data_IF_849898669511
#
_entry.id   IF_849898669511
#
_cell.length_a   1.000
_cell.length_b   1.000
_cell.length_c   1.000
_cell.angle_alpha   90.00
_cell.angle_beta   90.00
_cell.angle_gamma   90.00
#
_symmetry.space_group_name_H-M   'P 1'
#
loop_
_entity.id
_entity.type
_entity.pdbx_description
1 polymer ?
#
# COMPACT_ATOMS: atom_id res chain seq x y z
N UNK A 1 -16.89 -12.11 10.74
CA UNK A 1 -15.73 -11.16 10.99
C UNK A 1 -15.96 -9.77 9.70
N UNK A 2 -16.36 -10.02 8.69
CA UNK A 2 -15.92 -9.67 7.45
C UNK A 2 -16.94 -8.18 7.73
N UNK A 3 -18.38 -8.68 7.87
CA UNK A 3 -19.19 -7.99 8.08
C UNK A 3 -18.99 -6.84 9.00
N UNK A 4 -18.11 -7.06 10.22
CA UNK A 4 -18.35 -5.79 11.23
C UNK A 4 -17.02 -5.03 10.72
N UNK A 5 -15.87 -5.18 9.99
CA UNK A 5 -15.05 -4.44 8.88
C UNK A 5 -15.80 -3.99 7.99
N UNK A 6 -16.46 -4.41 7.12
CA UNK A 6 -17.79 -3.31 6.02
C UNK A 6 -17.96 -2.42 6.83
N UNK A 7 -19.11 -2.69 7.63
CA UNK A 7 -19.67 -1.29 8.51
C UNK A 7 -18.77 -0.78 9.01
N UNK A 8 -17.57 -0.81 10.12
CA UNK A 8 -16.65 0.04 10.33
C UNK A 8 -16.42 1.19 8.90
N UNK A 9 -16.24 0.59 7.64
CA UNK A 9 -15.62 0.92 6.21
C UNK A 9 -16.90 2.32 5.93
N UNK A 10 -18.06 1.92 6.44
CA UNK A 10 -18.74 2.82 5.99
C UNK A 10 -19.32 3.80 7.24
N UNK A 11 -18.31 3.96 7.73
CA UNK A 11 -18.23 4.85 8.90
C UNK A 11 -17.66 6.09 8.83
N UNK A 12 -16.45 5.38 7.64
CA UNK A 12 -15.09 6.66 7.61
C UNK A 12 -15.64 7.49 5.81
N UNK A 13 -15.95 8.56 6.28
CA UNK A 13 -15.62 9.42 5.60
C UNK A 13 -14.74 10.60 5.19
N UNK A 14 -14.55 11.01 4.36
CA UNK A 14 -13.68 11.64 3.61
C UNK A 14 -13.27 13.09 3.92
N UNK A 15 -13.86 13.88 4.95
CA UNK A 15 -13.46 14.94 5.94
C UNK A 15 -12.85 14.25 7.39
N UNK A 16 -12.74 13.38 7.56
CA UNK A 16 -12.40 12.64 8.91
C UNK A 16 -11.29 11.52 8.67
N UNK A 17 -11.47 10.99 7.39
CA UNK A 17 -10.78 10.15 8.03
C UNK A 17 -8.59 10.63 7.80
N UNK A 18 -8.26 11.96 7.80
CA UNK A 18 -7.07 12.30 8.40
C UNK A 18 -6.64 12.24 9.96
N UNK A 19 -7.84 12.32 10.57
CA UNK A 19 -8.18 11.98 11.90
C UNK A 19 -8.42 10.61 12.76
N UNK A 20 -8.58 10.09 11.50
CA UNK A 20 -9.35 8.70 11.94
C UNK A 20 -8.05 7.32 12.77
N UNK A 21 -8.60 6.94 13.46
CA UNK A 21 -7.60 5.55 13.95
C UNK A 21 -7.86 4.54 13.17
N UNK A 22 -7.99 4.38 12.00
CA UNK A 22 -8.49 3.07 11.06
C UNK A 22 -7.66 1.79 11.31
N UNK A 23 -6.05 2.08 11.69
CA UNK A 23 -5.17 1.36 10.99
C UNK A 23 -5.21 0.63 12.46
N UNK A 24 -5.71 0.92 13.91
CA UNK A 24 -5.49 0.43 14.82
C UNK A 24 -6.71 0.02 15.35
N UNK A 25 -8.37 0.13 14.59
CA UNK A 25 -9.35 -0.46 15.08
C UNK A 25 -9.87 -1.74 14.44
N UNK A 26 -9.92 -2.23 15.62
CA UNK A 26 -9.52 -3.84 15.83
C UNK A 26 -10.66 -4.99 15.21
N UNK A 27 -11.43 -4.14 14.04
CA UNK A 27 -12.15 -4.40 13.07
C UNK A 27 -11.42 -4.69 11.78
N UNK A 28 -10.85 -3.68 11.59
CA UNK A 28 -9.75 -3.47 10.26
C UNK A 28 -8.28 -3.85 10.54
N UNK A 29 -7.71 -4.04 12.06
CA UNK A 29 -6.28 -4.08 12.27
C UNK A 29 -6.46 -6.40 12.30
N UNK A 30 -7.41 -7.04 12.64
CA UNK A 30 -7.65 -8.05 12.55
C UNK A 30 -7.60 -8.91 11.26
N UNK A 31 -7.70 -8.09 10.20
CA UNK A 31 -7.89 -8.50 8.78
C UNK A 31 -6.11 -7.41 7.82
N UNK A 32 -6.01 -6.65 8.16
CA UNK A 32 -5.08 -6.00 6.89
C UNK A 32 -4.17 -5.59 7.90
N UNK A 33 -3.92 -5.10 9.44
CA UNK A 33 -2.93 -4.70 10.16
C UNK A 33 -2.50 -5.39 11.23
N UNK A 34 -1.88 -6.84 10.30
CA UNK A 34 -2.05 -7.97 11.49
C UNK A 34 -0.80 -8.15 11.50
N UNK A 35 0.18 -7.80 10.46
CA UNK A 35 1.81 -7.86 10.48
C UNK A 35 2.60 -7.79 11.47
N UNK A 36 3.10 -9.30 12.21
CA UNK A 36 3.87 -8.72 13.45
C UNK A 36 5.16 -8.76 13.77
N UNK A 37 5.93 -8.29 14.32
CA UNK A 37 6.79 -7.65 14.65
C UNK A 37 8.07 -7.73 13.85
N UNK A 38 8.30 -9.76 14.28
CA UNK A 38 9.09 -10.15 13.85
C UNK A 38 8.82 -9.88 12.24
N UNK A 39 8.03 -10.70 11.46
CA UNK A 39 7.59 -9.95 9.99
C UNK A 39 8.16 -8.81 9.60
N UNK A 40 7.97 -8.05 10.57
CA UNK A 40 8.18 -6.61 9.94
C UNK A 40 10.53 -6.81 9.96
N UNK A 41 10.76 -7.14 10.55
CA UNK A 41 11.97 -7.55 10.69
C UNK A 41 12.48 -8.31 9.43
N UNK A 42 11.95 -9.38 9.43
CA UNK A 42 11.88 -10.14 8.03
C UNK A 42 12.06 -9.06 6.85
N UNK A 43 10.89 -8.79 6.45
CA UNK A 43 11.17 -7.31 5.18
C UNK A 43 12.15 -6.00 5.33
N UNK A 44 12.27 -5.92 6.85
CA UNK A 44 13.81 -5.02 6.55
C UNK A 44 14.77 -5.59 5.79
N UNK A 45 15.16 -7.15 6.93
CA UNK A 45 16.51 -7.60 6.07
C UNK A 45 15.96 -8.08 4.68
N UNK A 46 15.17 -8.32 4.08
CA UNK A 46 14.71 -8.22 2.49
C UNK A 46 14.99 -7.33 2.07
N UNK A 47 14.80 -6.53 2.43
CA UNK A 47 15.05 -4.81 1.36
C UNK A 47 16.29 -4.80 1.42
N UNK A 48 17.20 -4.89 2.76
CA UNK A 48 18.66 -4.73 2.78
C UNK A 48 19.12 -5.23 2.03
N UNK A 49 18.67 -6.74 1.68
CA UNK A 49 19.60 -7.94 1.31
C UNK A 49 19.36 -7.77 -0.31
N UNK A 50 18.14 -7.22 -0.37
CA UNK A 50 17.66 -8.03 -2.04
C UNK A 50 17.88 -6.34 -2.76
N UNK A 51 17.59 -5.30 -1.72
CA UNK A 51 17.53 -4.01 -2.71
C UNK A 51 18.53 -3.00 -1.71
N UNK A 52 19.79 -3.29 -1.48
CA UNK A 52 20.84 -2.46 -0.99
C UNK A 52 20.87 -1.57 -1.28
N UNK A 53 20.52 -0.88 -2.42
CA UNK A 53 20.20 0.40 -3.28
C UNK A 53 19.66 1.90 -2.61
N UNK A 54 18.54 0.74 -1.74
CA UNK A 54 17.40 1.45 -1.17
C UNK A 54 18.35 1.95 0.04
N UNK A 55 18.06 3.48 0.39
CA UNK A 55 18.84 3.80 2.01
C UNK A 55 17.85 4.01 2.71
N UNK A 56 18.20 3.87 4.33
CA UNK A 56 17.52 3.95 5.26
C UNK A 56 16.48 5.08 5.47
N UNK A 57 16.96 6.36 4.54
CA UNK A 57 16.58 7.77 4.92
C UNK A 57 15.04 7.35 3.91
N UNK A 58 15.52 6.98 3.07
CA UNK A 58 14.35 6.30 1.54
C UNK A 58 12.75 5.61 2.35
N UNK A 59 13.32 4.69 2.88
CA UNK A 59 12.69 3.22 4.02
C UNK A 59 12.05 4.40 4.74
N UNK A 60 12.80 5.65 5.79
CA UNK A 60 11.95 6.51 6.75
C UNK A 60 11.28 7.54 6.16
N UNK A 61 11.34 8.00 4.95
CA UNK A 61 10.47 8.74 4.58
C UNK A 61 8.96 8.48 4.45
N UNK A 62 9.17 6.76 3.23
CA UNK A 62 7.66 6.18 3.16
C UNK A 62 7.44 5.56 4.52
N UNK A 63 7.79 5.28 5.02
CA UNK A 63 7.35 4.77 6.54
C UNK A 63 6.41 6.15 7.01
N UNK A 64 7.01 6.82 7.25
CA UNK A 64 6.78 8.38 7.91
C UNK A 64 5.27 8.58 6.80
N UNK A 65 5.39 8.79 6.14
CA UNK A 65 4.37 9.32 4.57
C UNK A 65 3.58 7.80 5.11
N UNK A 66 3.20 7.18 4.84
CA UNK A 66 2.37 6.09 5.36
C UNK A 66 2.33 5.83 6.56
N UNK A 67 2.44 6.14 7.49
CA UNK A 67 2.11 5.57 9.11
C UNK A 67 1.41 7.12 10.01
N UNK A 68 1.76 8.49 8.93
CA UNK A 68 1.05 9.57 9.70
C UNK A 68 -0.17 9.31 9.71
N UNK A 69 -0.87 8.36 8.83
CA UNK A 69 -2.83 8.81 8.99
C UNK A 69 -3.07 6.92 9.43
N UNK A 70 -3.89 7.04 10.38
CA UNK A 70 -4.70 5.80 10.95
C UNK A 70 -4.52 5.33 12.07
N UNK A 71 -3.55 5.99 12.58
CA UNK A 71 -2.94 5.35 13.97
C UNK A 71 -2.35 4.13 14.35
N UNK A 72 -1.33 3.78 13.54
CA UNK A 72 -0.72 2.34 13.59
C UNK A 72 -0.18 1.83 14.61
N UNK A 73 -0.07 0.79 15.22
CA UNK A 73 1.04 0.04 16.01
C UNK A 73 2.40 0.19 15.86
N UNK A 74 2.99 1.26 16.00
CA UNK A 74 4.41 1.64 15.48
C UNK A 74 5.39 0.53 16.27
N UNK A 75 6.35 -0.13 15.38
CA UNK A 75 7.20 -1.35 16.36
C UNK A 75 8.73 -0.90 15.88
N UNK A 76 9.80 -1.28 17.09
CA UNK A 76 11.04 -0.96 16.53
C UNK A 76 11.26 -1.98 15.68
N UNK A 77 12.30 -2.02 14.56
CA UNK A 77 13.00 -3.07 13.71
C UNK A 77 13.96 -2.59 13.75
N UNK A 78 15.09 -3.36 13.80
CA UNK A 78 16.55 -3.50 13.32
C UNK A 78 16.89 -4.74 12.37
N UNK A 79 18.10 -4.69 11.25
CA UNK A 79 18.70 -5.08 10.93
C UNK A 79 20.40 -4.31 10.72
N UNK A 80 21.31 -5.12 10.95
CA UNK A 80 22.64 -4.90 11.23
C UNK A 80 22.71 -3.24 11.43
N UNK A 81 23.02 -2.12 11.26
CA UNK A 81 23.28 -0.77 11.31
C UNK A 81 22.01 -0.18 11.18
N UNK A 82 20.79 -0.59 10.65
CA UNK A 82 19.70 0.21 10.82
C UNK A 82 18.86 0.01 11.53
N UNK A 83 18.02 1.19 12.05
CA UNK A 83 16.84 1.09 12.96
C UNK A 83 15.87 2.14 12.76
N UNK A 84 14.32 1.55 12.52
CA UNK A 84 13.45 1.92 11.81
C UNK A 84 12.47 1.64 12.96
N UNK A 85 11.39 2.99 12.84
CA UNK A 85 10.15 3.13 14.45
C UNK A 85 9.16 3.01 13.04
N UNK A 86 8.04 2.10 12.86
CA UNK A 86 7.27 2.62 11.86
C UNK A 86 6.34 0.87 12.23
N UNK A 87 5.16 0.94 11.56
CA UNK A 87 4.20 -0.25 11.26
C UNK A 87 4.72 -1.30 10.43
N UNK A 88 4.64 -2.73 11.01
CA UNK A 88 5.64 -3.49 10.33
C UNK A 88 4.74 -3.96 9.05
N UNK A 89 3.40 -3.58 8.88
CA UNK A 89 2.93 -3.06 7.42
C UNK A 89 3.46 -2.27 6.41
N UNK A 90 4.13 -1.09 7.10
CA UNK A 90 4.33 -0.38 6.24
C UNK A 90 5.90 -0.18 5.40
N UNK A 91 7.09 -1.81 6.30
CA UNK A 91 7.73 -2.66 5.69
C UNK A 91 7.62 -3.31 4.57
N UNK A 92 6.57 -4.18 4.95
CA UNK A 92 5.64 -4.82 3.66
C UNK A 92 5.61 -4.56 2.52
N UNK A 93 5.10 -3.10 2.45
CA UNK A 93 4.82 -2.58 1.33
C UNK A 93 5.90 -1.75 1.16
N UNK A 94 6.75 -1.48 1.28
CA UNK A 94 8.23 -1.16 1.17
C UNK A 94 8.97 -2.34 0.18
N UNK A 95 8.59 -3.64 0.73
CA UNK A 95 9.61 -4.70 0.19
C UNK A 95 8.40 -4.97 -1.13
N UNK A 96 7.30 -5.22 -1.18
CA UNK A 96 6.27 -5.94 -2.11
C UNK A 96 6.44 -4.72 -3.14
N UNK A 97 6.75 -3.48 -3.06
CA UNK A 97 6.71 -2.09 -3.85
C UNK A 97 7.94 -2.10 -4.76
N UNK A 98 9.39 -2.64 -4.39
CA UNK A 98 10.54 -2.97 -4.56
C UNK A 98 10.17 -4.09 -5.58
N UNK A 99 9.37 -5.12 -5.26
CA UNK A 99 9.50 -6.37 -5.89
C UNK A 99 8.53 -6.32 -7.29
N UNK A 100 7.96 -5.67 -6.93
CA UNK A 100 6.68 -4.86 -8.24
C UNK A 100 7.88 -4.31 -8.98
N UNK A 101 8.15 -3.24 -8.70
CA UNK A 101 8.71 -2.18 -9.61
C UNK A 101 9.99 -2.75 -10.70
N UNK A 102 10.39 -3.86 -9.40
CA UNK A 102 11.60 -4.24 -10.72
C UNK A 102 11.15 -5.90 -11.12
N UNK A 103 10.22 -6.16 -11.02
CA UNK A 103 9.35 -6.90 -12.31
C UNK A 103 8.32 -6.13 -13.25
N UNK A 104 7.84 -4.67 -13.08
CA UNK A 104 7.32 -4.06 -14.44
C UNK A 104 8.04 -3.28 -15.03
N UNK A 105 9.63 -2.85 -14.62
CA UNK A 105 10.39 -2.07 -15.21
C UNK A 105 10.79 -3.24 -16.07
N UNK A 106 10.73 -4.66 -16.49
CA UNK A 106 11.22 -5.83 -17.25
C UNK A 106 9.87 -6.06 -18.22
N UNK A 107 9.24 -5.19 -17.91
CA UNK A 107 8.03 -5.82 -19.24
C UNK A 107 7.64 -4.29 -20.19
N UNK A 108 6.49 -5.00 -21.06
CA UNK A 108 6.14 -3.65 -21.73
C UNK A 108 4.93 -2.96 -21.13
N UNK A 109 4.39 -3.29 -20.48
CA UNK A 109 3.44 -3.18 -19.16
C UNK A 109 3.16 -1.45 -18.99
N UNK A 110 2.51 -0.84 -18.97
CA UNK A 110 2.32 0.42 -18.97
C UNK A 110 1.30 0.81 -17.21
N UNK A 111 0.27 -0.22 -17.39
CA UNK A 111 -0.72 0.13 -16.55
C UNK A 111 -0.96 -0.48 -15.47
N UNK A 112 -0.75 -0.43 -14.15
CA UNK A 112 -1.14 -1.96 -13.22
C UNK A 112 -2.53 -1.68 -12.30
N UNK A 113 -2.80 -3.35 -12.19
CA UNK A 113 -3.82 -3.51 -11.56
C UNK A 113 -3.34 -3.95 -10.68
N UNK A 114 -3.95 -3.44 -9.28
CA UNK A 114 -3.73 -3.99 -8.04
C UNK A 114 -5.33 -4.43 -7.70
N UNK A 115 -5.23 -5.71 -7.37
CA UNK A 115 -6.84 -6.36 -6.43
C UNK A 115 -6.78 -6.92 -5.10
N UNK A 116 -7.77 -6.18 -4.10
CA UNK A 116 -7.29 -6.65 -2.84
C UNK A 116 -6.84 -5.42 -2.37
N UNK A 117 -6.66 -3.92 -2.02
CA UNK A 117 -5.82 -2.65 -2.50
C UNK A 117 -5.79 -2.40 -1.03
N UNK A 118 -6.16 -3.40 0.00
CA UNK A 118 -6.44 -2.75 1.88
C UNK A 118 -7.16 -1.43 1.93
N UNK A 119 -6.21 -0.32 2.16
CA UNK A 119 -6.01 1.14 2.36
C UNK A 119 -5.73 1.97 1.16
N UNK A 120 -4.71 1.65 0.15
CA UNK A 120 -4.10 2.01 -0.65
C UNK A 120 -3.04 2.03 -0.41
N UNK A 121 -2.18 1.36 0.78
CA UNK A 121 -0.82 1.86 1.60
C UNK A 121 0.12 1.47 0.20
N UNK A 122 0.34 -0.38 -0.64
CA UNK A 122 0.88 -0.54 -1.31
C UNK A 122 0.95 0.35 -2.84
N UNK A 123 -0.20 0.71 -2.86
CA UNK A 123 -0.29 2.11 -4.13
C UNK A 123 0.70 3.12 -3.96
N UNK A 124 0.47 3.63 -2.79
CA UNK A 124 1.40 4.87 -2.42
C UNK A 124 3.25 4.29 -2.53
N UNK A 125 3.63 2.85 -1.55
CA UNK A 125 4.91 2.98 -1.97
C UNK A 125 5.26 2.77 -3.37
N UNK A 126 3.96 2.16 -4.09
CA UNK A 126 4.59 2.04 -5.48
C UNK A 126 4.79 3.13 -6.38
N UNK A 127 3.81 4.60 -5.66
CA UNK A 127 4.34 5.67 -5.83
C UNK A 127 5.40 6.48 -5.53
N UNK A 128 5.80 6.43 -4.25
CA UNK A 128 7.00 6.64 -3.85
C UNK A 128 8.15 6.22 -4.62
N UNK A 129 8.83 4.55 -4.64
CA UNK A 129 9.32 4.45 -5.13
C UNK A 129 9.67 4.14 -6.88
N UNK A 130 8.86 4.43 -7.54
CA UNK A 130 8.92 4.84 -8.90
C UNK A 130 9.44 5.66 -8.99
N UNK A 131 9.13 6.95 -8.03
CA UNK A 131 9.47 8.42 -8.44
C UNK A 131 11.43 7.88 -8.18
N UNK A 132 11.51 7.41 -7.59
CA UNK A 132 13.09 7.19 -7.00
C UNK A 132 13.81 6.16 -8.00
N UNK A 133 13.19 5.61 -8.74
CA UNK A 133 13.83 4.81 -9.89
C UNK A 133 13.18 5.27 -11.18
N UNK A 134 12.92 6.36 -11.27
CA UNK A 134 12.00 6.83 -12.17
C UNK A 134 11.46 6.00 -13.75
N UNK A 135 10.77 5.11 -12.66
CA UNK A 135 9.89 4.25 -13.51
C UNK A 135 8.33 4.79 -13.76
N UNK A 136 8.25 4.93 -14.93
CA UNK A 136 6.94 5.74 -15.28
C UNK A 136 5.54 4.60 -15.26
N UNK A 137 4.38 5.00 -14.69
CA UNK A 137 3.23 4.60 -14.72
C UNK A 137 2.20 5.00 -15.49
N UNK A 138 1.41 4.76 -16.39
CA UNK A 138 0.22 5.62 -16.65
C UNK A 138 -0.84 5.66 -15.76
N UNK A 139 -1.23 4.85 -15.83
CA UNK A 139 -2.82 4.30 -14.91
C UNK A 139 -2.67 3.17 -14.12
N UNK A 140 -3.02 3.33 -12.62
CA UNK A 140 -3.27 2.62 -11.41
C UNK A 140 -4.45 2.33 -10.98
N UNK A 141 -5.42 0.92 -11.48
CA UNK A 141 -6.67 0.74 -11.16
C UNK A 141 -6.51 -0.14 -10.03
N UNK A 142 -7.13 0.34 -8.77
CA UNK A 142 -7.56 -0.04 -7.72
C UNK A 142 -8.84 -0.92 -7.81
N UNK A 143 -8.88 -2.20 -7.62
CA UNK A 143 -10.36 -2.93 -7.61
C UNK A 143 -9.97 -3.73 -6.18
N UNK A 144 -11.39 -3.29 -5.53
CA UNK A 144 -12.10 -4.14 -4.35
C UNK A 144 -13.24 -3.55 -4.13
N UNK A 145 -13.88 -4.27 -2.96
CA UNK A 145 -14.99 -4.22 -2.74
C UNK A 145 -15.48 -2.39 -2.22
N UNK A 146 -17.08 -2.53 -2.50
CA UNK A 146 -17.35 -0.92 -2.15
C UNK A 146 -16.88 -0.20 -1.12
N UNK A 147 -17.07 -0.97 -0.53
CA UNK A 147 -16.43 -0.23 1.20
C UNK A 147 -15.26 0.33 1.15
N UNK A 148 -14.20 -0.87 1.09
CA UNK A 148 -12.90 -0.49 0.92
C UNK A 148 -12.46 0.19 -0.23
N UNK A 149 -13.12 0.68 -0.90
CA UNK A 149 -12.22 1.49 -2.15
C UNK A 149 -13.03 3.04 -2.03
N UNK A 150 -13.81 3.02 -0.79
CA UNK A 150 -14.25 4.45 -0.40
C UNK A 150 -13.09 4.68 0.12
N UNK A 151 -12.52 3.98 1.15
CA UNK A 151 -11.36 4.33 2.86
C UNK A 151 -9.90 4.46 1.61
N UNK A 152 -10.08 3.36 0.40
CA UNK A 152 -8.83 3.78 -0.33
C UNK A 152 -8.75 5.32 -1.35
N UNK A 153 -9.87 5.63 -1.79
CA UNK A 153 -10.05 7.00 -2.37
C UNK A 153 -10.37 7.89 -1.28
N UNK A 154 -10.53 7.95 -0.41
CA UNK A 154 -10.34 8.89 0.59
C UNK A 154 -8.65 8.85 1.52
N UNK A 155 -8.19 8.11 1.42
CA UNK A 155 -6.57 7.83 2.28
C UNK A 155 -5.44 8.34 0.81
N UNK A 156 -5.53 7.76 -0.67
CA UNK A 156 -4.99 7.98 -1.53
C UNK A 156 -5.20 9.96 -1.88
N UNK A 157 -6.70 10.54 -1.63
CA UNK A 157 -6.69 12.19 -1.69
C UNK A 157 -5.45 12.89 -1.12
N UNK A 158 -5.42 11.89 0.48
CA UNK A 158 -4.20 12.72 1.57
C UNK A 158 -2.80 12.87 1.17
N UNK A 159 -2.58 12.55 -0.06
CA UNK A 159 -1.39 12.09 -0.74
C UNK A 159 -1.09 12.46 -2.17
N UNK A 160 0.22 12.93 -2.72
CA UNK A 160 0.56 13.25 -4.13
C UNK A 160 0.67 12.44 -4.67
N UNK A 161 -0.22 11.56 -5.60
CA UNK A 161 0.10 10.30 -6.59
C UNK A 161 0.07 10.86 -8.00
N UNK A 162 1.81 10.52 -8.87
CA UNK A 162 2.08 11.20 -10.00
C UNK A 162 1.27 10.34 -11.26
N UNK A 163 0.97 9.37 -10.60
CA UNK A 163 -0.25 8.30 -11.69
C UNK A 163 -1.53 8.85 -11.98
N UNK A 164 -2.17 8.59 -12.85
CA UNK A 164 -3.79 8.44 -13.09
C UNK A 164 -4.38 7.21 -12.45
N UNK A 165 -4.80 7.89 -11.48
CA UNK A 165 -5.63 6.70 -10.22
C UNK A 165 -6.84 6.37 -10.80
N UNK A 166 -7.35 4.99 -10.81
CA UNK A 166 -9.16 4.42 -10.88
C UNK A 166 -9.70 3.23 -10.66
N UNK A 167 -11.09 4.18 -9.69
CA UNK A 167 -11.15 2.59 -9.14
C UNK A 167 -12.12 2.15 -9.38
N UNK A 168 -12.28 0.73 -9.23
CA UNK A 168 -13.39 -0.24 -9.88
C UNK A 168 -13.62 -1.00 -8.96
N UNK A 169 -15.40 -1.39 -8.89
CA UNK A 169 -15.67 -2.10 -8.14
C UNK A 169 -15.89 -3.79 -8.87
N UNK A 170 -14.98 -3.95 -7.76
CA UNK A 170 -15.06 -5.95 -7.74
C UNK A 170 -16.43 -6.29 -8.52
N UNK A 171 -17.35 -5.83 -8.16
CA UNK A 171 -18.99 -6.71 -8.88
C UNK A 171 -18.49 -6.22 -10.48
N UNK A 172 -17.92 -5.48 -11.07
CA UNK A 172 -17.95 -4.26 -12.16
C UNK A 172 -16.42 -5.27 -12.78
N UNK A 173 -15.60 -5.44 -12.28
CA UNK A 173 -14.44 -5.72 -12.38
C UNK A 173 -14.27 -6.46 -13.98
N UNK A 174 -13.48 -5.50 -14.73
CA UNK A 174 -13.41 -5.48 -16.28
C UNK A 174 -14.07 -5.37 -17.31
N UNK A 175 -15.51 -4.31 -16.95
CA UNK A 175 -16.18 -3.97 -18.06
C UNK A 175 -15.59 -2.63 -18.21
N UNK A 176 -14.81 -1.97 -17.45
CA UNK A 176 -14.50 -0.87 -17.77
C UNK A 176 -12.80 -0.40 -17.99
N UNK A 177 -12.07 -1.60 -17.59
CA UNK A 177 -10.59 -1.57 -17.54
C UNK A 177 -10.26 -1.93 -19.04
N UNK A 178 -9.15 -0.63 -19.72
CA UNK A 178 -8.40 -0.87 -20.87
C UNK A 178 -7.37 -2.24 -20.75
N UNK A 179 -7.73 -3.01 -21.72
CA UNK A 179 -7.04 -4.64 -21.75
C UNK A 179 -5.64 -4.43 -22.26
N UNK A 180 -5.03 -3.49 -22.34
CA UNK A 180 -3.73 -3.04 -23.35
C UNK A 180 -2.53 -3.11 -21.91
N UNK A 181 -1.84 -3.65 -22.21
CA UNK A 181 -0.48 -3.34 -21.33
C UNK A 181 -0.51 -3.48 -19.88
N UNK A 182 -1.67 -4.13 -19.59
CA UNK A 182 -1.72 -4.63 -17.90
C UNK A 182 -0.67 -5.53 -17.11
N UNK A 183 -0.02 -5.39 -15.87
CA UNK A 183 0.66 -5.82 -14.88
C UNK A 183 -0.94 -5.82 -13.31
N UNK A 184 -0.53 -7.29 -13.56
CA UNK A 184 -1.57 -7.62 -12.46
C UNK A 184 -1.00 -7.83 -10.88
N UNK A 185 -1.36 -7.27 -10.13
CA UNK A 185 -0.92 -7.71 -8.55
C UNK A 185 -2.55 -7.53 -7.62
N UNK A 186 -1.68 -8.74 -6.78
CA UNK A 186 -2.51 -9.51 -5.54
C UNK A 186 -1.96 -9.50 -4.60
N UNK A 187 -2.47 -8.94 -3.27
CA UNK A 187 -1.82 -8.95 -2.21
C UNK A 187 -2.79 -9.20 -1.26
N UNK A 188 -3.27 -10.41 -0.85
CA UNK A 188 -4.55 -10.89 -0.14
C UNK A 188 -5.64 -10.37 -0.48
N UNK A 189 -6.12 -11.55 -1.52
CA UNK A 189 -7.26 -11.45 -1.82
C UNK A 189 -7.85 -12.79 -1.26
#
# INVERSE_FOLDING_TARGET
>A
MYSKYQNYLMTLDQDTISSTDFKSNTAYHSILEHVSQKYGNEYLELIKVEFAVITDEQINDYVQLNDQYGSPALKHHEYQDTSIECSPTSLRYVYHALLILNHFRATDCKNIVEVGCGYGGLCLAINYFAKIFEIQIGTYNLVDLKEPLNLIKNYTLLHSIDFNLMYHDSETFGADINNDELFFISNYC
#
